data_IF_155850630499
#
_entry.id   IF_155850630499
#
_cell.length_a   1.000
_cell.length_b   1.000
_cell.length_c   1.000
_cell.angle_alpha   90.00
_cell.angle_beta   90.00
_cell.angle_gamma   90.00
#
_symmetry.space_group_name_H-M   'P 1'
#
loop_
_entity.id
_entity.type
_entity.pdbx_description
1 polymer ?
#
# COMPACT_ATOMS: atom_id res chain seq x y z
N UNK A 1 22.28 -22.46 -0.56
CA UNK A 1 23.55 -21.74 -0.98
C UNK A 1 25.01 -21.80 0.18
N UNK A 2 25.83 -22.17 0.55
CA UNK A 2 26.63 -21.67 1.47
C UNK A 2 27.74 -20.31 1.20
N UNK A 3 27.72 -19.74 2.30
CA UNK A 3 28.96 -18.97 2.48
C UNK A 3 30.01 -19.36 1.83
N UNK A 4 30.95 -18.93 0.84
CA UNK A 4 32.30 -19.91 0.42
C UNK A 4 33.26 -19.05 0.94
N UNK A 5 33.11 -17.58 1.21
CA UNK A 5 34.37 -17.01 1.56
C UNK A 5 34.93 -17.03 3.28
N UNK A 6 36.10 -16.59 3.63
CA UNK A 6 36.77 -16.50 5.22
C UNK A 6 36.24 -14.73 5.59
N UNK A 7 35.34 -14.41 6.45
CA UNK A 7 35.30 -13.12 7.03
C UNK A 7 36.21 -12.04 6.68
N UNK A 8 36.48 -10.97 6.74
CA UNK A 8 37.51 -9.84 6.28
C UNK A 8 37.20 -8.78 6.94
N UNK A 9 38.02 -8.62 7.90
CA UNK A 9 38.01 -7.18 8.76
C UNK A 9 38.84 -6.06 7.92
N UNK A 10 38.08 -4.77 7.99
CA UNK A 10 39.29 -3.75 7.79
C UNK A 10 39.94 -3.88 8.97
N UNK A 11 41.49 -3.15 8.69
CA UNK A 11 42.69 -2.84 10.11
C UNK A 11 41.58 -2.28 10.59
N UNK A 12 41.06 -1.33 11.14
CA UNK A 12 40.11 -0.77 12.20
C UNK A 12 39.34 -1.50 12.40
N UNK A 13 38.85 -2.69 12.11
CA UNK A 13 38.03 -3.67 12.78
C UNK A 13 36.47 -3.41 12.14
N UNK A 14 36.62 -1.75 11.71
CA UNK A 14 34.90 -1.39 11.90
C UNK A 14 34.35 -1.67 10.28
N UNK A 15 34.90 -2.50 9.79
CA UNK A 15 33.78 -3.00 8.50
C UNK A 15 34.51 -4.48 8.27
N UNK A 16 33.28 -5.07 7.96
CA UNK A 16 33.00 -6.81 7.81
C UNK A 16 33.21 -6.74 6.25
N UNK A 17 33.74 -7.58 5.70
CA UNK A 17 33.37 -7.77 4.39
C UNK A 17 33.44 -9.82 4.13
N UNK A 18 32.00 -9.57 3.73
CA UNK A 18 31.82 -11.59 3.49
C UNK A 18 31.27 -11.86 2.06
N UNK A 19 31.63 -12.63 1.24
CA UNK A 19 31.14 -13.16 0.04
C UNK A 19 30.02 -14.31 0.76
N UNK A 20 28.96 -13.63 0.12
CA UNK A 20 27.46 -13.89 -0.10
C UNK A 20 26.79 -14.53 -1.11
N UNK A 21 26.33 -15.10 -1.65
CA UNK A 21 25.83 -15.81 -2.53
C UNK A 21 26.50 -15.38 -4.32
N UNK A 22 28.01 -15.15 -4.29
CA UNK A 22 28.94 -14.80 -5.30
C UNK A 22 28.87 -13.33 -5.02
N UNK A 23 28.52 -12.74 -4.51
CA UNK A 23 28.77 -10.99 -4.19
C UNK A 23 29.62 -10.95 -2.54
N UNK A 24 30.84 -10.17 -2.77
CA UNK A 24 31.47 -9.52 -1.20
C UNK A 24 29.75 -8.54 -0.86
N UNK A 25 29.85 -8.57 -0.03
CA UNK A 25 28.88 -7.64 0.97
C UNK A 25 29.77 -7.08 2.09
N UNK A 26 29.56 -5.79 2.34
CA UNK A 26 30.54 -5.08 3.65
C UNK A 26 29.11 -4.68 4.94
N UNK A 27 30.11 -5.31 5.66
CA UNK A 27 28.26 -4.51 7.02
C UNK A 27 29.56 -3.69 8.18
N UNK A 28 28.92 -2.70 8.62
CA UNK A 28 29.68 -1.96 9.37
C UNK A 28 29.71 -2.44 10.59
N UNK A 29 30.75 -2.61 11.65
CA UNK A 29 30.80 -3.13 12.91
C UNK A 29 29.55 -2.22 14.10
N UNK A 30 29.67 -1.48 14.17
CA UNK A 30 28.87 -0.75 14.90
C UNK A 30 27.14 -1.04 14.49
N UNK A 31 26.66 -1.08 12.79
CA UNK A 31 25.55 -1.95 12.57
C UNK A 31 25.29 -3.31 12.66
N UNK A 32 26.27 -4.19 12.85
CA UNK A 32 26.04 -5.53 13.58
C UNK A 32 25.93 -5.55 14.97
N UNK A 33 26.65 -5.19 15.67
CA UNK A 33 26.21 -4.27 16.78
C UNK A 33 24.84 -3.91 17.58
N UNK A 34 24.41 -2.98 16.37
CA UNK A 34 23.22 -2.61 17.00
C UNK A 34 22.03 -3.65 16.74
N UNK A 35 22.09 -4.22 16.06
CA UNK A 35 21.48 -5.57 15.41
C UNK A 35 21.50 -6.99 16.45
N UNK A 36 22.51 -7.19 17.12
CA UNK A 36 22.32 -8.20 17.60
C UNK A 36 21.04 -9.28 17.70
N UNK A 37 20.95 -10.51 17.75
CA UNK A 37 19.88 -11.06 17.50
C UNK A 37 19.85 -11.54 18.92
N UNK A 38 20.09 -11.46 19.77
CA UNK A 38 20.01 -11.76 21.40
C UNK A 38 19.28 -11.31 22.03
N UNK A 39 19.12 -11.30 23.36
CA UNK A 39 18.02 -11.23 24.29
C UNK A 39 18.52 -10.01 25.37
N UNK A 40 20.13 -9.93 25.05
CA UNK A 40 20.70 -8.35 25.84
C UNK A 40 20.43 -7.12 24.80
N UNK A 41 20.13 -7.67 23.44
CA UNK A 41 19.84 -6.38 22.58
C UNK A 41 17.99 -6.42 21.87
N UNK A 42 17.81 -7.24 22.34
CA UNK A 42 16.22 -7.32 21.51
C UNK A 42 15.54 -8.11 22.47
N UNK A 43 14.33 -7.61 22.81
CA UNK A 43 13.06 -8.47 23.87
C UNK A 43 12.84 -9.43 22.96
N UNK A 44 12.60 -10.54 23.37
CA UNK A 44 12.68 -11.85 22.57
C UNK A 44 10.99 -12.10 22.33
N UNK A 45 10.05 -11.38 22.67
CA UNK A 45 8.49 -11.66 22.25
C UNK A 45 8.16 -10.46 21.60
N UNK A 46 8.70 -9.59 21.65
CA UNK A 46 8.32 -7.88 20.32
C UNK A 46 9.37 -7.99 19.87
N UNK A 47 11.06 -8.37 19.47
CA UNK A 47 11.56 -7.60 18.85
C UNK A 47 12.14 -6.16 18.96
N UNK A 48 11.43 -5.83 20.26
CA UNK A 48 11.90 -4.29 20.00
C UNK A 48 13.96 -4.31 20.91
N UNK A 49 13.90 -2.87 20.19
CA UNK A 49 15.53 -2.96 20.97
C UNK A 49 15.27 -2.67 22.25
N UNK A 50 16.22 -3.22 23.32
CA UNK A 50 16.54 -3.18 24.97
C UNK A 50 17.83 -1.99 25.22
N UNK A 51 18.56 -1.90 24.07
CA UNK A 51 19.60 -0.68 23.92
C UNK A 51 19.02 0.27 23.35
N UNK A 52 20.03 1.40 24.11
CA UNK A 52 19.70 2.88 23.01
C UNK A 52 20.95 2.85 21.97
N UNK A 53 20.55 2.66 20.64
CA UNK A 53 21.54 2.58 19.80
C UNK A 53 22.40 4.16 19.61
N UNK A 54 22.37 5.17 19.98
CA UNK A 54 22.44 6.17 20.37
C UNK A 54 24.00 5.97 21.12
N UNK A 55 23.47 5.34 21.82
CA UNK A 55 24.71 4.85 23.01
C UNK A 55 25.79 4.54 22.37
N UNK A 56 26.13 3.46 21.50
CA UNK A 56 27.06 2.48 20.82
C UNK A 56 28.16 3.31 20.81
N UNK A 57 29.58 3.14 21.14
CA UNK A 57 30.65 4.08 20.52
C UNK A 57 31.01 4.17 19.31
N UNK A 58 30.99 5.52 18.80
CA UNK A 58 31.07 5.22 17.24
C UNK A 58 32.45 4.79 16.94
N UNK A 59 33.36 4.41 17.56
CA UNK A 59 34.34 3.88 17.09
C UNK A 59 34.52 1.98 17.21
N UNK A 60 33.41 2.00 17.52
CA UNK A 60 32.84 0.19 17.84
C UNK A 60 33.75 -0.44 16.63
N UNK A 61 34.30 -1.50 16.73
CA UNK A 61 35.05 -2.38 16.09
C UNK A 61 34.91 -3.79 16.48
N UNK A 62 35.32 -4.47 15.22
CA UNK A 62 35.02 -6.07 15.26
C UNK A 62 36.39 -6.75 15.67
N UNK A 63 36.29 -7.40 17.11
CA UNK A 63 37.78 -7.83 17.53
C UNK A 63 38.19 -9.31 16.43
N UNK A 64 36.99 -10.11 16.03
CA UNK A 64 36.72 -11.10 15.79
C UNK A 64 35.61 -11.59 15.04
N UNK A 65 35.90 -12.21 13.77
CA UNK A 65 34.65 -12.54 12.95
C UNK A 65 35.14 -14.29 12.57
N UNK A 66 34.23 -15.03 12.48
CA UNK A 66 34.29 -16.80 12.14
C UNK A 66 33.23 -16.93 11.49
N UNK A 67 33.00 -17.31 10.44
CA UNK A 67 31.80 -18.98 10.42
C UNK A 67 31.62 -19.79 11.18
N UNK A 68 30.63 -19.64 11.61
CA UNK A 68 29.91 -21.17 12.53
C UNK A 68 28.83 -21.67 12.01
N UNK A 69 29.02 -22.66 11.13
CA UNK A 69 28.01 -23.38 10.40
C UNK A 69 26.87 -22.06 9.36
N UNK A 70 26.11 -22.26 9.60
CA UNK A 70 24.76 -21.28 9.02
C UNK A 70 24.74 -19.73 9.52
N UNK A 71 25.90 -19.84 10.54
CA UNK A 71 25.83 -18.59 11.81
C UNK A 71 26.97 -18.16 11.01
N UNK A 72 27.54 -16.31 11.95
CA UNK A 72 28.34 -15.48 11.84
C UNK A 72 28.88 -15.24 13.40
N UNK A 73 29.70 -15.80 13.88
CA UNK A 73 30.32 -15.34 15.39
C UNK A 73 31.26 -14.07 15.03
N UNK A 74 30.43 -13.16 16.07
CA UNK A 74 31.01 -12.20 16.17
C UNK A 74 31.51 -11.16 17.27
N UNK A 75 32.84 -11.09 17.72
CA UNK A 75 33.38 -10.39 18.81
C UNK A 75 33.42 -8.62 18.68
N UNK A 76 33.03 -7.80 19.44
CA UNK A 76 32.98 -6.34 19.73
C UNK A 76 34.24 -6.01 20.59
N UNK A 77 34.61 -4.85 20.25
CA UNK A 77 35.53 -4.21 21.40
C UNK A 77 35.10 -3.80 22.04
N UNK A 78 33.54 -3.69 22.59
CA UNK A 78 33.11 -3.20 23.93
C UNK A 78 32.88 -4.37 24.85
N UNK A 79 33.16 -5.49 24.60
CA UNK A 79 33.35 -7.06 25.14
C UNK A 79 31.92 -8.02 24.57
N UNK A 80 30.89 -7.71 23.83
CA UNK A 80 29.81 -8.17 23.57
C UNK A 80 30.45 -9.42 22.27
N UNK A 81 29.21 -10.21 22.44
CA UNK A 81 29.69 -10.97 21.43
C UNK A 81 28.75 -11.68 21.16
N UNK A 82 28.55 -11.91 19.97
CA UNK A 82 26.98 -12.66 19.10
C UNK A 82 27.07 -13.20 17.82
N UNK A 83 26.07 -14.48 17.63
CA UNK A 83 26.05 -14.93 16.46
C UNK A 83 25.08 -14.62 15.46
N UNK A 84 24.68 -14.27 14.22
CA UNK A 84 24.17 -13.82 13.51
C UNK A 84 23.55 -14.76 11.82
N UNK A 85 22.65 -15.59 11.85
CA UNK A 85 22.05 -16.09 11.32
C UNK A 85 22.56 -15.49 9.80
N UNK A 86 23.23 -16.30 8.81
CA UNK A 86 23.31 -15.62 7.81
C UNK A 86 22.65 -15.84 6.89
N UNK A 87 21.09 -16.43 7.25
CA UNK A 87 19.83 -15.88 6.09
C UNK A 87 19.52 -14.19 6.74
N UNK A 88 19.81 -13.93 7.77
CA UNK A 88 19.17 -12.30 8.23
C UNK A 88 19.92 -11.42 7.57
N UNK A 89 21.38 -11.34 7.56
CA UNK A 89 21.99 -10.79 6.59
C UNK A 89 22.15 -10.89 5.34
N UNK A 90 21.73 -11.37 4.73
CA UNK A 90 21.07 -11.84 2.77
C UNK A 90 19.94 -10.40 3.34
N UNK A 91 18.62 -11.10 3.87
CA UNK A 91 17.65 -10.30 3.54
C UNK A 91 17.76 -8.89 3.63
N UNK A 92 18.50 -8.01 4.31
CA UNK A 92 18.75 -6.77 4.31
C UNK A 92 19.43 -6.21 3.21
N UNK A 93 19.86 -7.05 2.43
CA UNK A 93 20.99 -6.79 1.52
C UNK A 93 20.45 -6.55 0.42
N UNK A 94 19.41 -7.17 0.12
CA UNK A 94 18.18 -7.81 -1.56
C UNK A 94 16.89 -6.23 -1.39
N UNK A 95 17.20 -5.62 -0.30
CA UNK A 95 15.91 -4.19 -0.16
C UNK A 95 15.96 -3.17 -1.27
N UNK A 96 17.06 -3.12 -1.82
CA UNK A 96 17.23 -1.91 -2.50
C UNK A 96 16.70 -1.72 -3.67
N UNK A 97 16.22 -2.36 -4.81
CA UNK A 97 15.86 -2.08 -6.14
C UNK A 97 14.87 -2.59 -6.62
N UNK A 98 13.53 -2.43 -6.05
CA UNK A 98 12.10 -3.09 -5.99
C UNK A 98 11.11 -1.38 -5.68
N UNK A 99 10.18 -1.68 -6.88
CA UNK A 99 8.58 -1.31 -6.66
C UNK A 99 8.59 -2.08 -5.64
N UNK A 100 7.85 -1.42 -4.67
CA UNK A 100 7.66 -1.93 -3.43
C UNK A 100 6.86 -3.79 -3.61
N UNK A 101 7.98 -4.04 -2.94
CA UNK A 101 8.18 -5.45 -3.77
C UNK A 101 6.89 -6.71 -3.90
N UNK A 102 6.65 -7.07 -5.04
CA UNK A 102 4.82 -8.01 -5.11
C UNK A 102 3.97 -7.13 -5.73
N UNK A 103 4.30 -6.24 -6.34
CA UNK A 103 3.31 -5.64 -6.78
C UNK A 103 3.14 -5.29 -8.59
N UNK A 104 2.09 -5.55 -8.92
CA UNK A 104 2.62 -5.58 -10.66
C UNK A 104 1.24 -4.50 -11.25
N UNK A 105 1.80 -3.65 -11.93
CA UNK A 105 1.27 -2.31 -13.10
C UNK A 105 -0.08 -3.09 -14.01
N UNK A 106 -0.72 -2.82 -14.02
CA UNK A 106 -2.06 -2.89 -15.18
C UNK A 106 -2.71 -1.89 -15.79
N UNK A 107 -3.42 -2.27 -16.69
CA UNK A 107 -3.41 -1.66 -17.98
C UNK A 107 -5.41 -2.14 -18.46
N UNK A 108 -5.97 -1.27 -18.85
CA UNK A 108 -7.00 -2.29 -19.51
C UNK A 108 -7.15 -3.73 -20.50
N UNK A 109 -6.13 -4.37 -20.34
CA UNK A 109 -5.74 -5.91 -20.85
C UNK A 109 -5.68 -6.46 -19.92
N UNK A 110 -6.11 -6.08 -18.71
CA UNK A 110 -6.16 -7.28 -17.35
C UNK A 110 -7.56 -8.34 -17.64
N UNK A 111 -7.13 -9.20 -17.50
CA UNK A 111 -8.12 -10.39 -18.11
C UNK A 111 -8.83 -10.92 -17.14
N UNK A 112 -8.39 -10.67 -15.94
CA UNK A 112 -9.19 -11.83 -14.68
C UNK A 112 -9.24 -10.84 -14.05
N UNK A 113 -10.04 -9.73 -13.19
CA UNK A 113 -9.49 -9.42 -11.63
C UNK A 113 -9.55 -10.28 -10.29
N UNK A 114 -8.28 -10.40 -9.51
CA UNK A 114 -8.36 -10.87 -8.54
C UNK A 114 -9.54 -10.99 -8.06
N UNK A 115 -10.09 -12.55 -7.74
CA UNK A 115 -11.17 -12.83 -6.75
C UNK A 115 -11.30 -13.65 -5.77
N UNK A 116 -12.31 -13.09 -4.75
CA UNK A 116 -12.22 -14.19 -3.66
C UNK A 116 -14.07 -14.04 -3.38
N UNK A 117 -13.84 -15.48 -2.31
CA UNK A 117 -15.75 -15.87 -1.88
C UNK A 117 -15.55 -15.28 -0.35
N UNK A 118 -16.47 -14.35 0.08
CA UNK A 118 -16.45 -14.04 1.23
C UNK A 118 -16.18 -15.04 2.27
N UNK A 119 -16.90 -15.99 2.18
CA UNK A 119 -17.24 -17.21 3.42
C UNK A 119 -15.79 -18.00 2.74
N UNK A 120 -15.22 -18.15 2.28
CA UNK A 120 -14.10 -18.59 2.37
C UNK A 120 -12.49 -17.67 2.90
N UNK A 121 -12.87 -16.27 2.46
CA UNK A 121 -11.90 -15.35 3.37
C UNK A 121 -12.37 -15.26 4.87
N UNK A 122 -13.39 -14.97 5.29
CA UNK A 122 -14.16 -15.05 6.67
C UNK A 122 -13.24 -16.54 7.82
N UNK A 123 -13.50 -17.74 6.90
CA UNK A 123 -13.18 -18.83 7.76
C UNK A 123 -12.18 -19.93 7.71
N UNK A 124 -10.91 -19.04 6.42
CA UNK A 124 -10.37 -19.88 6.15
C UNK A 124 -8.67 -18.74 5.79
N UNK A 125 -7.90 -18.46 6.77
CA UNK A 125 -6.59 -18.42 6.81
C UNK A 125 -5.57 -18.22 5.41
N UNK A 126 -5.48 -19.27 5.04
CA UNK A 126 -5.20 -19.06 3.76
C UNK A 126 -5.77 -18.55 2.61
N UNK A 127 -7.13 -18.71 2.66
CA UNK A 127 -7.77 -17.89 1.59
C UNK A 127 -8.05 -16.28 2.02
N UNK A 128 -7.87 -15.88 3.07
CA UNK A 128 -7.58 -14.63 3.29
C UNK A 128 -6.54 -14.02 2.86
N UNK A 129 -5.56 -14.39 3.38
CA UNK A 129 -4.31 -14.86 2.94
C UNK A 129 -4.22 -13.96 1.36
N UNK A 130 -4.30 -14.94 0.54
CA UNK A 130 -4.28 -14.97 -0.95
C UNK A 130 -5.73 -13.61 -1.63
N UNK A 131 -6.55 -13.23 -0.93
CA UNK A 131 -7.17 -12.05 -0.65
C UNK A 131 -5.97 -11.26 -0.53
N UNK A 132 -5.53 -10.82 0.13
CA UNK A 132 -4.43 -10.47 0.39
C UNK A 132 -3.42 -9.92 -0.24
N UNK A 133 -2.96 -11.09 -0.53
CA UNK A 133 -1.84 -11.03 -1.17
C UNK A 133 -2.01 -10.36 -2.93
N UNK A 134 -3.88 -11.17 -3.44
CA UNK A 134 -4.31 -10.09 -4.72
C UNK A 134 -4.49 -9.04 -4.58
N UNK A 135 -5.18 -8.73 -3.40
CA UNK A 135 -4.82 -6.81 -2.50
C UNK A 135 -3.64 -5.68 -2.94
N UNK A 136 -2.36 -6.52 -2.46
CA UNK A 136 -1.14 -6.02 -2.35
C UNK A 136 -1.04 -6.08 -3.87
N UNK A 137 -0.71 -7.18 -4.16
CA UNK A 137 -0.45 -7.20 -5.60
C UNK A 137 -1.09 -6.35 -6.73
N UNK A 138 -2.43 -6.39 -7.09
CA UNK A 138 -3.29 -5.52 -8.34
C UNK A 138 -3.69 -4.71 -7.79
N UNK A 139 -3.21 -3.84 -6.13
CA UNK A 139 -4.48 -2.94 -5.43
C UNK A 139 -5.84 -2.81 -5.46
N UNK A 140 -6.29 -4.10 -6.16
CA UNK A 140 -7.83 -3.96 -5.96
C UNK A 140 -7.96 -5.84 -5.66
N UNK A 141 -9.47 -5.78 -5.03
CA UNK A 141 -10.09 -7.29 -5.22
C UNK A 141 -11.61 -7.41 -5.46
N UNK A 142 -12.03 -8.48 -5.99
CA UNK A 142 -13.40 -7.97 -6.22
C UNK A 142 -14.03 -9.01 -4.92
N UNK A 143 -14.96 -9.16 -4.15
CA UNK A 143 -15.55 -10.20 -3.29
C UNK A 143 -16.47 -10.80 -3.53
N UNK A 144 -16.96 -11.76 -3.81
CA UNK A 144 -18.32 -12.51 -3.72
C UNK A 144 -18.90 -13.29 -2.88
N UNK A 145 -20.59 -13.04 -2.46
CA UNK A 145 -21.26 -13.94 -1.45
C UNK A 145 -20.89 -12.57 -0.03
N UNK A 146 -21.18 -11.68 -0.30
CA UNK A 146 -20.80 -10.63 0.94
C UNK A 146 -22.30 -10.84 0.99
N UNK A 147 -22.82 -11.05 2.50
CA UNK A 147 -24.17 -10.87 3.16
C UNK A 147 -24.87 -9.32 2.59
N UNK A 148 -26.34 -9.05 1.93
CA UNK A 148 -27.17 -8.03 1.62
C UNK A 148 -27.90 -7.24 2.69
N UNK A 149 -27.18 -6.87 3.62
CA UNK A 149 -27.13 -6.08 4.95
C UNK A 149 -26.31 -4.52 4.85
N UNK A 150 -26.96 -3.65 5.93
CA UNK A 150 -26.08 -2.61 6.26
C UNK A 150 -24.52 -2.73 6.74
N UNK A 151 -24.49 -4.05 7.68
CA UNK A 151 -23.31 -3.86 7.99
C UNK A 151 -22.64 -5.39 7.20
N UNK A 152 -23.01 -6.08 6.20
CA UNK A 152 -22.32 -7.18 5.64
C UNK A 152 -20.71 -7.40 5.07
N UNK A 153 -20.14 -6.07 5.37
CA UNK A 153 -18.38 -6.27 5.10
C UNK A 153 -18.12 -6.41 6.73
N UNK A 154 -18.70 -6.20 7.43
CA UNK A 154 -18.26 -5.99 8.93
C UNK A 154 -17.11 -7.21 9.11
N UNK A 155 -17.82 -8.36 9.11
CA UNK A 155 -16.77 -9.65 9.67
C UNK A 155 -15.73 -9.77 9.12
N UNK A 156 -15.69 -9.17 7.87
CA UNK A 156 -14.38 -9.58 7.04
C UNK A 156 -13.46 -8.34 7.29
N UNK A 157 -13.59 -7.21 7.82
CA UNK A 157 -12.98 -5.95 8.25
C UNK A 157 -12.40 -6.32 9.46
N UNK A 158 -13.25 -7.09 10.36
CA UNK A 158 -13.01 -7.34 11.65
C UNK A 158 -11.64 -8.53 11.75
N UNK A 159 -11.83 -9.63 10.66
CA UNK A 159 -10.57 -10.55 10.22
C UNK A 159 -9.15 -9.74 9.90
N UNK A 160 -9.17 -8.44 9.51
CA UNK A 160 -8.14 -7.71 9.44
C UNK A 160 -7.72 -6.39 10.12
N UNK A 161 -8.89 -5.43 10.45
CA UNK A 161 -8.30 -4.84 11.58
C UNK A 161 -9.68 -3.61 11.81
N UNK A 162 -9.05 -2.65 12.23
CA UNK A 162 -9.93 -1.98 12.50
C UNK A 162 -10.84 -1.28 11.32
N UNK A 163 -12.00 -0.82 11.49
CA UNK A 163 -12.41 0.20 10.42
C UNK A 163 -12.70 1.57 11.03
N UNK A 164 -11.87 2.40 9.96
CA UNK A 164 -11.68 3.58 9.73
C UNK A 164 -13.26 4.52 10.03
N UNK A 165 -13.39 5.00 11.05
CA UNK A 165 -14.29 6.04 11.19
C UNK A 165 -14.26 7.73 10.96
N UNK A 166 -14.97 8.32 10.11
CA UNK A 166 -15.05 9.18 9.66
C UNK A 166 -16.28 10.42 10.32
N UNK A 167 -16.25 11.44 9.68
CA UNK A 167 -17.78 12.41 10.05
C UNK A 167 -18.54 11.45 9.80
N UNK A 168 -18.70 10.60 8.50
CA UNK A 168 -19.90 10.26 8.14
C UNK A 168 -19.98 8.87 8.62
N UNK A 169 -19.56 8.83 9.77
CA UNK A 169 -19.54 7.21 10.78
C UNK A 169 -18.68 6.08 10.31
N UNK A 170 -19.41 4.72 10.44
CA UNK A 170 -18.53 3.85 9.73
C UNK A 170 -18.32 3.46 8.48
N UNK A 171 -19.49 2.20 8.66
CA UNK A 171 -19.96 1.91 6.81
C UNK A 171 -21.07 2.87 6.94
N UNK A 172 -21.17 3.57 5.72
CA UNK A 172 -21.92 4.57 4.89
C UNK A 172 -22.52 4.26 4.23
N UNK A 173 -24.26 4.65 3.72
CA UNK A 173 -24.43 4.52 1.88
C UNK A 173 -24.28 5.54 1.37
N UNK A 174 -24.32 5.32 0.18
CA UNK A 174 -24.12 5.46 -1.18
C UNK A 174 -25.13 5.32 -1.88
N UNK A 175 -25.95 5.92 -1.98
CA UNK A 175 -27.82 5.64 -2.96
C UNK A 175 -27.09 7.47 -3.23
N UNK A 176 -28.42 7.03 -4.72
CA UNK A 176 -28.60 8.31 -5.33
C UNK A 176 -29.54 8.95 -4.45
N UNK A 177 -30.02 10.24 -4.14
CA UNK A 177 -30.90 10.62 -3.51
C UNK A 177 -31.61 11.95 -4.25
N UNK A 178 -32.87 12.53 -4.10
CA UNK A 178 -33.48 13.67 -4.57
C UNK A 178 -32.95 14.70 -3.77
N UNK A 179 -32.24 15.57 -4.50
CA UNK A 179 -31.23 17.12 -3.74
C UNK A 179 -29.79 16.50 -3.15
N UNK A 180 -29.43 15.64 -3.45
CA UNK A 180 -28.03 15.14 -3.18
C UNK A 180 -27.01 16.15 -3.07
N UNK A 181 -26.07 16.28 -1.55
CA UNK A 181 -25.46 17.48 -1.42
C UNK A 181 -24.14 17.11 -1.94
N UNK A 182 -24.05 15.79 -2.81
CA UNK A 182 -22.58 14.88 -3.21
C UNK A 182 -23.24 13.88 -4.43
N UNK A 183 -22.40 14.78 -5.76
CA UNK A 183 -21.80 14.40 -6.93
C UNK A 183 -21.92 12.79 -6.96
N UNK A 184 -21.68 11.75 -6.35
CA UNK A 184 -21.72 10.80 -6.21
C UNK A 184 -23.11 10.23 -6.08
N UNK A 185 -23.92 11.09 -5.52
CA UNK A 185 -25.36 10.16 -5.33
C UNK A 185 -25.81 10.75 -6.38
N UNK A 186 -25.77 11.12 -7.42
CA UNK A 186 -26.53 11.76 -8.56
C UNK A 186 -26.59 10.55 -9.42
N UNK A 187 -27.13 10.57 -10.86
CA UNK A 187 -27.02 9.19 -11.88
C UNK A 187 -26.19 9.76 -13.20
N UNK A 188 -25.17 10.53 -12.68
CA UNK A 188 -24.09 11.28 -13.88
C UNK A 188 -22.86 9.89 -13.79
N UNK A 189 -22.20 10.13 -14.89
CA UNK A 189 -20.94 9.57 -14.78
C UNK A 189 -19.92 10.04 -13.64
N UNK A 190 -18.95 9.68 -12.64
CA UNK A 190 -18.09 9.84 -12.19
C UNK A 190 -16.77 9.72 -12.42
N UNK A 191 -15.94 10.90 -12.94
CA UNK A 191 -14.90 11.28 -13.82
C UNK A 191 -14.02 9.96 -12.46
N UNK A 192 -12.55 9.19 -13.02
CA UNK A 192 -11.58 8.64 -12.04
C UNK A 192 -11.25 9.87 -11.27
N UNK A 193 -11.28 9.41 -9.96
CA UNK A 193 -10.62 9.94 -8.67
C UNK A 193 -9.91 9.26 -7.43
N UNK A 194 -9.13 9.51 -6.38
CA UNK A 194 -8.69 9.17 -5.32
C UNK A 194 -9.81 9.89 -4.03
N UNK A 195 -10.16 9.19 -3.22
CA UNK A 195 -11.43 9.36 -2.20
C UNK A 195 -10.41 10.32 -1.31
N UNK A 196 -11.62 11.57 -0.68
CA UNK A 196 -10.82 11.94 0.48
C UNK A 196 -9.42 12.34 0.25
N UNK A 197 -8.80 12.85 -0.70
CA UNK A 197 -7.12 13.45 -0.52
C UNK A 197 -6.90 14.61 0.42
N UNK A 198 -7.63 15.43 0.75
CA UNK A 198 -8.13 16.30 1.66
C UNK A 198 -7.82 16.19 3.27
N UNK A 199 -7.70 14.63 3.20
CA UNK A 199 -7.32 13.73 5.24
C UNK A 199 -6.04 13.82 4.67
N UNK A 200 -5.64 14.19 6.22
CA UNK A 200 -3.98 13.16 6.53
C UNK A 200 -4.08 12.71 7.56
N UNK A 201 -3.95 10.82 8.28
CA UNK A 201 -3.69 10.33 6.51
C UNK A 201 -5.06 9.91 5.65
N UNK A 202 -4.37 10.50 3.81
CA UNK A 202 -5.59 9.79 3.27
C UNK A 202 -6.51 8.16 4.01
N UNK A 203 -7.38 7.87 3.53
CA UNK A 203 -7.96 6.27 3.65
C UNK A 203 -6.92 5.37 2.96
N UNK A 204 -6.68 4.34 3.47
CA UNK A 204 -6.01 3.52 2.65
C UNK A 204 -6.87 2.79 1.82
N UNK A 205 -7.56 1.95 2.23
CA UNK A 205 -8.42 1.14 1.19
C UNK A 205 -9.79 1.63 1.09
N UNK A 206 -10.53 1.64 0.05
CA UNK A 206 -12.15 1.76 -0.36
C UNK A 206 -12.92 0.50 -0.20
N UNK A 207 -13.63 0.65 0.29
CA UNK A 207 -14.32 -1.05 0.94
C UNK A 207 -15.59 -0.66 0.01
N UNK A 208 -16.35 -1.13 -1.31
CA UNK A 208 -17.35 -0.96 -2.08
C UNK A 208 -18.71 -1.87 -2.16
N UNK A 209 -19.52 -2.14 -1.37
CA UNK A 209 -20.86 -3.81 -1.09
C UNK A 209 -21.80 -2.98 -2.00
N UNK A 210 -22.13 -3.91 -2.97
CA UNK A 210 -23.27 -3.77 -3.53
C UNK A 210 -24.74 -4.79 -3.00
N UNK A 211 -25.48 -3.58 -2.87
CA UNK A 211 -26.68 -3.84 -2.20
C UNK A 211 -27.62 -4.30 -3.27
N UNK A 212 -27.70 -3.32 -3.93
CA UNK A 212 -28.69 -3.34 -5.49
C UNK A 212 -28.34 -2.26 -6.19
N UNK A 213 -27.81 -2.82 -7.64
CA UNK A 213 -27.56 -2.18 -8.63
C UNK A 213 -28.30 -1.86 -9.71
N UNK A 214 -28.12 -0.80 -10.54
CA UNK A 214 -28.75 -0.12 -11.84
C UNK A 214 -29.01 -1.21 -13.00
N UNK A 215 -30.01 -1.85 -13.75
CA UNK A 215 -30.36 -2.56 -14.53
C UNK A 215 -29.07 -2.07 -15.46
N UNK A 216 -29.11 -1.19 -16.35
CA UNK A 216 -27.74 -0.85 -17.40
C UNK A 216 -26.96 0.43 -16.61
N UNK A 217 -26.09 0.66 -17.31
CA UNK A 217 -25.08 1.61 -16.64
C UNK A 217 -23.96 1.13 -15.58
N UNK A 218 -23.77 2.35 -14.90
CA UNK A 218 -23.38 2.01 -13.59
C UNK A 218 -21.91 1.51 -12.94
N UNK A 219 -21.45 1.26 -13.99
CA UNK A 219 -20.38 0.11 -14.32
C UNK A 219 -19.19 1.29 -13.88
N UNK A 220 -18.29 0.34 -12.84
CA UNK A 220 -18.01 0.94 -11.99
C UNK A 220 -15.51 1.35 -12.73
N UNK A 221 -15.64 2.12 -12.59
CA UNK A 221 -14.17 2.68 -13.73
C UNK A 221 -13.12 2.37 -12.59
N UNK A 222 -12.54 1.39 -13.19
CA UNK A 222 -11.06 1.75 -12.24
C UNK A 222 -9.56 1.75 -13.09
N UNK A 223 -9.01 2.20 -12.74
CA UNK A 223 -7.36 3.03 -12.94
C UNK A 223 -6.13 2.88 -12.05
N UNK A 224 -5.22 1.82 -13.00
CA UNK A 224 -4.26 1.94 -11.93
C UNK A 224 -3.29 3.02 -12.15
N UNK A 225 -3.06 3.75 -11.04
CA UNK A 225 -2.56 5.04 -11.05
C UNK A 225 -0.60 5.36 -10.97
N UNK A 226 -0.41 4.32 -10.81
CA UNK A 226 0.84 3.93 -10.61
C UNK A 226 1.18 3.39 -11.93
N UNK A 227 0.19 2.38 -12.79
CA UNK A 227 0.68 2.54 -14.55
C UNK A 227 0.43 3.86 -15.23
N UNK A 228 -0.45 4.61 -14.80
CA UNK A 228 -0.87 5.79 -15.50
C UNK A 228 0.40 6.88 -15.32
N UNK A 229 0.99 6.92 -13.66
CA UNK A 229 2.00 7.90 -13.55
C UNK A 229 3.58 7.11 -14.42
N UNK A 230 3.90 6.13 -14.45
CA UNK A 230 5.05 5.69 -15.32
C UNK A 230 4.69 5.73 -16.67
N UNK A 231 3.76 5.42 -17.33
CA UNK A 231 3.13 5.78 -18.66
C UNK A 231 3.37 7.67 -18.48
N UNK A 232 3.05 8.52 -17.63
CA UNK A 232 3.49 9.81 -18.14
C UNK A 232 4.74 10.33 -18.12
N UNK A 233 5.69 9.57 -16.66
CA UNK A 233 7.30 9.89 -16.80
C UNK A 233 7.89 9.44 -18.17
N UNK A 234 7.37 7.95 -18.93
CA UNK A 234 7.70 7.68 -20.44
C UNK A 234 7.50 8.62 -21.28
N UNK A 235 6.18 8.62 -21.41
CA UNK A 235 5.33 10.01 -22.20
C UNK A 235 5.72 11.79 -22.62
N UNK A 236 5.59 12.02 -21.04
CA UNK A 236 5.88 13.54 -20.86
C UNK A 236 6.80 13.41 -19.69
N UNK A 237 8.20 13.49 -19.69
CA UNK A 237 8.93 13.48 -17.96
C UNK A 237 8.90 14.42 -17.60
N UNK A 238 8.52 15.59 -17.95
CA UNK A 238 8.70 17.37 -17.98
C UNK A 238 6.66 17.59 -17.13
N UNK A 239 5.76 16.78 -17.73
CA UNK A 239 4.61 16.61 -16.85
C UNK A 239 4.96 15.76 -15.84
N UNK A 240 5.53 14.81 -15.90
CA UNK A 240 5.68 13.99 -15.07
C UNK A 240 6.24 14.74 -13.50
N UNK A 241 7.62 15.42 -14.01
CA UNK A 241 8.09 16.18 -12.90
C UNK A 241 7.42 17.20 -12.23
N UNK A 242 6.55 17.56 -13.29
CA UNK A 242 5.53 18.84 -12.49
C UNK A 242 4.63 18.24 -11.58
N UNK A 243 4.34 17.05 -12.08
CA UNK A 243 3.09 16.58 -10.79
C UNK A 243 3.77 15.84 -9.56
N UNK A 244 5.02 15.80 -9.85
CA UNK A 244 5.61 15.13 -8.57
C UNK A 244 6.28 16.49 -7.33
N UNK A 245 6.23 17.28 -7.75
CA UNK A 245 7.00 18.76 -7.03
C UNK A 245 5.79 19.88 -6.64
N UNK A 246 4.36 20.57 -7.91
CA UNK A 246 3.63 20.84 -7.25
C UNK A 246 2.49 20.39 -6.61
N UNK A 247 2.19 20.74 -5.34
CA UNK A 247 1.74 20.56 -4.19
C UNK A 247 0.22 21.48 -4.26
N UNK A 248 -0.68 20.89 -4.77
CA UNK A 248 -1.95 21.45 -4.34
C UNK A 248 -2.53 21.39 -3.37
N UNK A 249 -3.40 22.25 -2.98
CA UNK A 249 -4.10 21.75 -1.79
C UNK A 249 -5.36 21.34 -2.20
N UNK A 250 -6.10 20.19 -1.16
CA UNK A 250 -7.65 20.00 -1.60
C UNK A 250 -8.45 19.96 -0.11
N UNK A 251 -9.57 20.17 -0.23
CA UNK A 251 -10.04 21.04 0.74
C UNK A 251 -11.82 20.51 0.83
N UNK A 252 -12.61 19.68 1.82
CA UNK A 252 -13.72 19.29 1.86
C UNK A 252 -14.31 20.54 3.18
N UNK A 253 -15.49 21.33 2.86
CA UNK A 253 -16.10 21.80 4.25
C UNK A 253 -17.95 21.82 4.23
N UNK A 254 -18.39 21.33 5.25
CA UNK A 254 -19.83 21.27 5.67
C UNK A 254 -19.67 22.25 7.07
N UNK A 255 -21.08 22.01 7.71
CA UNK A 255 -21.33 22.56 8.98
C UNK A 255 -20.63 22.39 10.34
N UNK A 256 -20.14 20.79 10.00
CA UNK A 256 -19.68 20.30 11.36
C UNK A 256 -17.94 20.09 11.20
N UNK A 257 -17.85 19.95 9.73
CA UNK A 257 -16.21 19.44 9.77
C UNK A 257 -15.79 20.04 8.30
N UNK A 258 -14.38 20.34 8.72
CA UNK A 258 -13.79 21.03 8.21
C UNK A 258 -11.96 20.17 7.79
N UNK A 259 -11.58 19.73 6.56
CA UNK A 259 -10.77 19.08 6.05
C UNK A 259 -9.86 20.05 4.99
N UNK A 260 -8.62 19.97 5.53
CA UNK A 260 -7.87 20.20 4.64
C UNK A 260 -6.05 19.06 4.65
N UNK A 261 -5.78 18.82 3.60
CA UNK A 261 -4.31 18.42 3.46
C UNK A 261 -3.65 19.07 2.09
N UNK A 262 -2.46 18.86 1.87
CA UNK A 262 -2.11 19.23 0.13
C UNK A 262 -1.18 17.72 0.09
N UNK A 263 -0.38 18.06 -1.37
CA UNK A 263 0.41 17.25 -1.85
C UNK A 263 0.38 16.78 -3.24
N UNK A 264 1.63 16.66 -3.52
CA UNK A 264 1.51 16.03 -4.95
C UNK A 264 0.64 15.48 -5.72
N UNK A 265 0.15 15.27 -7.07
CA UNK A 265 -0.59 14.50 -7.53
C UNK A 265 0.02 13.38 -8.04
N UNK A 266 1.23 13.26 -7.98
CA UNK A 266 2.02 12.10 -7.66
C UNK A 266 2.98 11.87 -6.49
N UNK A 267 3.05 11.08 -5.49
CA UNK A 267 4.09 11.58 -4.48
C UNK A 267 5.46 10.07 -4.85
N UNK A 268 6.49 10.40 -4.52
CA UNK A 268 7.33 9.73 -4.61
C UNK A 268 8.17 9.34 -3.21
N UNK A 269 8.76 8.43 -2.50
CA UNK A 269 9.70 7.87 -1.87
C UNK A 269 10.91 8.28 -1.85
N UNK A 270 11.63 8.31 -1.13
CA UNK A 270 13.11 8.46 -0.96
C UNK A 270 14.00 7.95 -1.92
N UNK A 271 13.28 6.91 -2.78
CA UNK A 271 14.38 6.22 -3.80
C UNK A 271 13.56 6.47 -4.82
N UNK A 272 12.60 7.45 -5.33
CA UNK A 272 12.08 8.14 -6.47
C UNK A 272 11.13 6.87 -7.03
N UNK A 273 10.28 6.12 -6.48
CA UNK A 273 9.22 5.16 -6.15
C UNK A 273 7.99 6.07 -6.25
N UNK A 274 6.81 5.65 -7.09
CA UNK A 274 5.80 6.20 -6.46
C UNK A 274 5.06 5.34 -5.83
N UNK A 275 4.72 6.33 -4.78
CA UNK A 275 4.11 5.89 -3.65
C UNK A 275 2.79 6.35 -3.08
N UNK A 276 2.25 7.15 -3.97
CA UNK A 276 0.83 7.61 -4.35
C UNK A 276 0.66 8.11 -5.54
N UNK A 277 -0.68 8.29 -5.61
CA UNK A 277 -1.39 9.25 -6.92
C UNK A 277 -2.88 9.50 -6.04
N UNK A 278 -2.69 10.76 -6.17
CA UNK A 278 -3.69 11.73 -5.75
C UNK A 278 -4.45 12.28 -6.84
N UNK A 279 -5.94 12.83 -7.16
CA UNK A 279 -6.48 13.38 -7.97
C UNK A 279 -7.86 13.32 -7.87
N UNK A 280 -8.38 14.14 -7.10
CA UNK A 280 -10.03 14.77 -7.25
C UNK A 280 -10.24 15.97 -7.62
N UNK A 281 -10.68 16.79 -9.46
CA UNK A 281 -10.72 17.84 -9.62
C UNK A 281 -12.08 18.71 -8.62
N UNK A 282 -12.70 17.80 -7.84
CA UNK A 282 -13.48 18.56 -7.05
C UNK A 282 -13.24 19.29 -6.13
N UNK A 283 -12.15 18.58 -5.09
CA UNK A 283 -11.33 18.72 -3.79
C UNK A 283 -10.22 19.40 -4.20
N UNK A 284 -9.76 19.67 -5.41
CA UNK A 284 -8.31 20.00 -5.51
C UNK A 284 -8.26 22.08 -5.71
N UNK A 285 -7.03 22.43 -4.79
CA UNK A 285 -7.44 23.84 -4.60
C UNK A 285 -5.91 23.97 -5.02
N UNK A 286 -5.45 24.93 -6.32
CA UNK A 286 -4.31 24.83 -7.25
C UNK A 286 -3.94 26.45 -6.16
N UNK A 287 -2.33 26.85 -5.56
CA UNK A 287 -2.22 28.06 -4.76
C UNK A 287 -2.03 29.31 -6.47
N UNK A 288 -1.72 30.61 -6.15
CA UNK A 288 -1.35 31.69 -7.06
C UNK A 288 0.04 31.43 -7.37
N UNK A 289 0.84 30.44 -8.40
CA UNK A 289 2.24 31.01 -8.74
C UNK A 289 2.23 31.26 -9.84
N UNK A 290 3.44 31.45 -9.99
CA UNK A 290 4.16 32.16 -11.54
C UNK A 290 3.40 31.54 -12.79
N UNK A 291 2.90 32.55 -13.57
CA UNK A 291 2.22 32.21 -14.64
C UNK A 291 2.78 30.83 -15.59
N UNK A 292 3.42 30.99 -15.30
CA UNK A 292 4.60 29.80 -16.70
C UNK A 292 4.64 28.63 -15.56
N UNK A 293 4.66 28.71 -14.01
CA UNK A 293 4.67 27.76 -13.71
C UNK A 293 2.78 26.49 -13.46
N UNK A 294 2.13 27.97 -13.38
CA UNK A 294 1.09 27.66 -13.62
C UNK A 294 0.43 26.66 -14.38
N UNK A 295 0.81 27.65 -15.53
CA UNK A 295 0.48 27.17 -17.42
C UNK A 295 1.23 25.51 -17.06
N UNK A 296 2.16 25.27 -17.15
CA UNK A 296 3.26 23.74 -17.23
C UNK A 296 2.48 22.79 -15.84
N UNK A 297 1.48 23.40 -14.95
CA UNK A 297 1.16 22.64 -14.16
C UNK A 297 -0.05 22.43 -14.74
N UNK A 298 -0.95 22.98 -15.24
CA UNK A 298 -2.35 22.76 -15.80
C UNK A 298 -2.13 21.52 -17.32
N UNK A 299 -0.83 22.04 -18.15
CA UNK A 299 -1.03 21.19 -18.82
C UNK A 299 -0.38 19.98 -18.59
N UNK A 300 0.23 19.69 -17.35
CA UNK A 300 0.52 18.69 -16.72
C UNK A 300 -0.59 17.76 -16.49
N UNK A 301 -1.10 18.21 -15.63
CA UNK A 301 -2.83 17.11 -15.07
C UNK A 301 -3.45 17.70 -15.91
N UNK A 302 -3.62 18.07 -17.68
CA UNK A 302 -4.44 17.80 -18.66
C UNK A 302 -4.03 16.71 -19.42
N UNK A 303 -2.60 16.43 -19.34
CA UNK A 303 -1.70 15.10 -19.66
C UNK A 303 -2.01 14.04 -19.11
N UNK A 304 -1.77 14.17 -17.72
CA UNK A 304 -2.50 13.11 -16.53
C UNK A 304 -3.77 12.65 -16.53
N UNK A 305 -4.64 13.26 -16.72
CA UNK A 305 -6.26 13.46 -16.85
C UNK A 305 -6.74 12.23 -18.34
N UNK A 306 -6.18 13.09 -19.26
CA UNK A 306 -6.20 12.20 -20.54
C UNK A 306 -5.66 10.89 -20.18
N UNK A 307 -4.46 10.30 -19.49
CA UNK A 307 -4.05 8.93 -19.37
C UNK A 307 -5.19 8.08 -18.93
N UNK A 308 -5.53 8.99 -17.36
CA UNK A 308 -6.92 8.01 -16.50
C UNK A 308 -8.15 8.19 -16.96
N UNK A 309 -8.79 8.91 -18.03
CA UNK A 309 -9.75 8.82 -18.81
C UNK A 309 -9.32 8.05 -19.85
N UNK A 310 -8.22 6.80 -20.20
CA UNK A 310 -8.05 6.33 -21.10
C UNK A 310 -8.81 4.83 -21.80
N UNK A 311 -9.24 4.46 -22.22
CA UNK A 311 -9.89 3.36 -22.92
C UNK A 311 -8.21 2.39 -22.83
N UNK A 312 -7.28 2.74 -23.26
CA UNK A 312 -5.73 2.18 -22.62
C UNK A 312 -5.83 1.47 -21.78
N UNK A 313 -6.47 2.22 -20.38
CA UNK A 313 -5.88 1.84 -19.06
C UNK A 313 -7.12 1.77 -18.28
N UNK A 314 -7.99 2.04 -18.76
CA UNK A 314 -9.54 2.01 -17.77
C UNK A 314 -10.02 0.57 -17.74
N UNK A 315 -10.38 -0.24 -16.98
CA UNK A 315 -11.02 -1.53 -16.52
C UNK A 315 -12.26 -1.10 -16.07
N UNK A 316 -13.12 -1.86 -16.33
CA UNK A 316 -15.11 -1.53 -16.26
C UNK A 316 -15.01 -2.93 -15.68
N UNK A 317 -16.07 -3.17 -14.31
CA UNK A 317 -16.55 -3.62 -13.54
C UNK A 317 -17.62 -3.12 -13.20
N UNK A 318 -18.90 -3.75 -13.47
CA UNK A 318 -19.86 -3.90 -12.73
C UNK A 318 -20.29 -5.00 -11.44
N UNK A 319 -20.95 -4.34 -10.36
CA UNK A 319 -20.77 -5.65 -9.71
C UNK A 319 -22.62 -5.71 -9.37
N UNK A 320 -22.29 -6.96 -9.07
CA UNK A 320 -23.76 -7.45 -8.51
C UNK A 320 -24.01 -7.83 -7.51
N UNK A 321 -25.50 -7.56 -6.88
CA UNK A 321 -25.60 -7.65 -5.47
C UNK A 321 -25.27 -8.51 -4.67
N UNK A 322 -24.65 -8.78 -3.76
CA UNK A 322 -23.60 -9.75 -2.90
C UNK A 322 -22.26 -9.59 -3.45
N UNK A 323 -21.99 -8.58 -4.04
CA UNK A 323 -20.55 -8.57 -4.37
C UNK A 323 -20.30 -6.87 -4.11
N UNK A 324 -18.41 -7.09 -3.95
CA UNK A 324 -17.93 -5.86 -2.65
C UNK A 324 -16.51 -5.65 -3.65
N UNK A 325 -16.26 -4.51 -3.93
CA UNK A 325 -14.64 -3.83 -4.82
C UNK A 325 -13.87 -3.57 -3.23
N UNK A 326 -13.21 -3.98 -2.99
CA UNK A 326 -11.61 -3.44 -2.04
C UNK A 326 -10.94 -2.93 -2.63
N UNK A 327 -10.46 -1.43 -2.64
CA UNK A 327 -9.61 -0.97 -3.74
C UNK A 327 -8.66 -0.19 -2.89
N UNK A 328 -7.27 -0.07 -3.42
CA UNK A 328 -6.43 0.99 -2.72
C UNK A 328 -6.45 2.17 -3.36
N UNK A 329 -6.63 3.04 -1.88
CA UNK A 329 -7.23 4.08 -2.62
C UNK A 329 -5.77 5.58 -2.75
N UNK A 330 -4.61 4.77 -2.26
CA UNK A 330 -3.38 5.22 -2.38
C UNK A 330 -2.70 5.23 -4.03
N UNK A 331 -3.66 4.05 -4.75
CA UNK A 331 -2.82 3.55 -6.00
C UNK A 331 -3.74 3.88 -6.82
N UNK A 332 -5.26 3.50 -6.86
CA UNK A 332 -6.22 3.37 -7.60
C UNK A 332 -6.74 5.06 -7.62
N UNK A 333 -7.19 5.25 -9.39
CA UNK A 333 -8.22 5.64 -9.27
C UNK A 333 -9.47 5.48 -9.62
N UNK A 334 -11.02 5.78 -9.18
CA UNK A 334 -11.66 4.86 -9.45
C UNK A 334 -13.20 5.84 -9.48
N UNK A 335 -14.13 5.63 -10.15
CA UNK A 335 -15.03 6.38 -11.02
C UNK A 335 -16.10 5.35 -11.01
N UNK A 336 -17.35 5.87 -12.41
CA UNK A 336 -18.24 5.29 -12.90
C UNK A 336 -18.87 5.76 -14.20
N UNK A 337 -19.36 4.47 -14.88
CA UNK A 337 -20.32 5.15 -16.01
C UNK A 337 -21.75 5.41 -15.33
N UNK A 338 -22.61 6.93 -16.41
CA UNK A 338 -23.90 7.10 -16.09
C UNK A 338 -24.44 5.76 -16.03
N UNK A 339 -26.01 5.62 -15.19
CA UNK A 339 -26.94 4.59 -15.21
C UNK A 339 -28.21 5.82 -15.01
N UNK A 340 -29.05 5.04 -15.58
CA UNK A 340 -30.51 5.26 -15.23
C UNK A 340 -31.23 4.25 -14.18
N UNK A 341 -32.17 4.96 -13.63
CA UNK A 341 -32.97 4.34 -13.07
C UNK A 341 -34.26 4.13 -13.25
N UNK A 342 -34.73 3.07 -14.05
CA UNK A 342 -35.42 2.67 -14.16
C UNK A 342 -36.85 2.26 -13.38
N UNK A 343 -37.02 3.18 -12.41
CA UNK A 343 -37.51 2.50 -11.37
C UNK A 343 -36.95 1.74 -10.20
N UNK A 344 -35.83 1.58 -10.42
CA UNK A 344 -34.99 0.80 -9.29
C UNK A 344 -34.28 1.68 -8.35
N UNK A 345 -33.31 1.19 -7.37
CA UNK A 345 -32.67 1.56 -6.65
C UNK A 345 -31.29 1.40 -6.93
N UNK A 346 -29.94 2.10 -6.94
CA UNK A 346 -29.01 1.50 -6.93
C UNK A 346 -28.53 2.20 -5.46
N UNK A 347 -28.08 0.91 -4.64
CA UNK A 347 -27.36 1.26 -3.39
C UNK A 347 -26.09 0.35 -2.78
N UNK A 348 -25.25 1.13 -2.63
CA UNK A 348 -24.09 1.04 -2.16
C UNK A 348 -23.57 1.20 -0.88
N UNK A 349 -23.06 0.00 0.03
CA UNK A 349 -22.40 0.58 0.92
C UNK A 349 -21.03 0.77 1.15
N UNK A 350 -20.45 2.15 1.68
CA UNK A 350 -18.62 2.08 1.54
C UNK A 350 -18.20 2.42 3.20
N UNK A 351 -17.17 1.43 3.37
CA UNK A 351 -16.21 1.33 4.46
C UNK A 351 -14.88 1.66 3.83
N UNK A 352 -14.21 2.00 5.00
CA UNK A 352 -12.77 2.45 5.05
C UNK A 352 -11.82 1.49 5.64
N UNK A 353 -10.92 0.86 5.27
CA UNK A 353 -9.55 0.39 6.49
C UNK A 353 -8.20 1.15 5.53
N UNK A 354 -7.47 1.20 7.04
CA UNK A 354 -6.06 1.43 6.68
C UNK A 354 -4.81 0.52 6.09
N UNK A 355 -3.99 0.82 5.09
CA UNK A 355 -3.23 0.22 4.52
C UNK A 355 -2.13 -0.20 5.82
N UNK A 356 -1.26 0.08 6.93
CA UNK A 356 -0.97 -0.53 7.71
C UNK A 356 -1.85 -2.18 8.81
N UNK A 357 -2.50 -2.09 8.68
CA UNK A 357 -3.62 -3.24 9.17
C UNK A 357 -3.64 -4.48 8.10
N UNK A 358 -4.05 -3.90 6.93
CA UNK A 358 -3.89 -5.08 5.53
C UNK A 358 -2.73 -5.49 5.53
N UNK A 359 -1.58 -4.66 5.79
CA UNK A 359 -0.46 -5.06 5.63
C UNK A 359 0.23 -6.08 6.72
N UNK A 360 -0.26 -5.32 7.68
CA UNK A 360 0.40 -6.26 8.96
C UNK A 360 -0.47 -7.78 9.09
N UNK A 361 -1.93 -8.13 8.81
CA UNK A 361 -2.39 -9.13 8.60
C UNK A 361 -2.17 -9.65 7.56
N UNK A 362 -1.78 -9.66 6.60
CA UNK A 362 -1.04 -10.42 5.46
C UNK A 362 0.01 -10.67 6.06
N UNK A 363 0.89 -10.19 6.60
CA UNK A 363 2.30 -10.62 7.18
C UNK A 363 2.33 -11.55 8.33
N UNK A 364 1.73 -11.28 9.01
CA UNK A 364 1.00 -12.43 10.19
C UNK A 364 0.85 -13.42 9.47
N UNK A 365 -0.32 -13.82 8.65
CA UNK A 365 -0.80 -14.68 8.04
C UNK A 365 0.34 -15.67 7.03
N UNK A 366 1.33 -14.84 6.40
CA UNK A 366 2.65 -15.61 5.51
C UNK A 366 3.26 -16.40 6.14
N UNK A 367 3.39 -15.79 7.81
CA UNK A 367 4.22 -16.17 8.94
C UNK A 367 4.08 -17.29 9.56
N UNK A 368 2.46 -17.51 9.73
CA UNK A 368 1.79 -18.30 10.13
C UNK A 368 1.69 -19.79 9.17
N UNK A 369 1.62 -19.55 8.28
CA UNK A 369 1.51 -20.28 6.81
C UNK A 369 3.01 -21.20 6.53
N UNK A 370 4.18 -19.94 6.44
CA UNK A 370 5.09 -20.43 6.19
C UNK A 370 5.82 -21.77 7.42
N UNK A 371 5.95 -21.27 8.76
CA UNK A 371 6.12 -21.98 9.78
C UNK A 371 5.50 -23.80 9.41
N UNK A 372 5.93 -24.51 9.69
CA UNK A 372 5.40 -25.89 9.71
C UNK A 372 4.41 -25.89 11.02
N UNK A 373 3.38 -26.71 10.92
CA UNK A 373 2.90 -26.66 12.30
C UNK A 373 3.55 -27.20 12.79
N UNK A 374 4.43 -27.42 13.94
CA UNK A 374 4.60 -28.29 15.14
C UNK A 374 3.65 -28.89 16.17
N UNK A 375 2.78 -30.28 15.11
CA UNK A 375 2.23 -31.02 16.01
C UNK A 375 2.72 -31.33 17.26
N UNK A 376 1.84 -30.44 18.00
CA UNK A 376 1.91 -30.57 19.67
C UNK A 376 1.24 -32.16 19.82
N UNK A 377 2.75 -33.42 19.81
CA UNK A 377 2.67 -34.55 19.89
C UNK A 377 2.34 -34.56 21.33
N UNK A 378 0.59 -34.88 21.86
CA UNK A 378 0.33 -34.84 23.09
C UNK A 378 1.10 -36.15 24.29
#
# INVERSE_FOLDING_TARGET
>A
MTASGKPRLSPDGQRLSLDLDDQTREFAALWLRERTPDTETLDPRTGQRLIEAADLPLNLALEHAALDGDALALRFSDGHAAHFPLAELRADTDARDTIVPGRTLWDSRLAEPPRTDFAAALDDDAALLEMLEGLHRHGFVLVSGVPSDEDGMQALIDRIGPLRRTNWGGIADVKSVADAYDLTMTQRGLEPHTDNPYRDPIPGYIWLHCLTNAAAGGDNTLVDGYRAAQLLRERDPAAFDCLTRVSPGFRYRDDTTWLESEGPLIELDGRGQVVRVRYSNRTERVDALPAEELARYYAARRAFYALITSEELTVHLKLDPGQMLIMDNYRLLHGRRAYELAGGVRHLRQGYVDRDSTASRRLVLRRQLAEPRMEETA
#
